data_IF_764479470343
#
_entry.id   IF_764479470343
#
_cell.length_a   1.000
_cell.length_b   1.000
_cell.length_c   1.000
_cell.angle_alpha   90.00
_cell.angle_beta   90.00
_cell.angle_gamma   90.00
#
_symmetry.space_group_name_H-M   'P 1'
#
loop_
_entity.id
_entity.type
_entity.pdbx_description
1 polymer ?
#
# COMPACT_ATOMS: atom_id res chain seq x y z
N UNK A 1 28.08 -17.71 2.96
CA UNK A 1 27.86 -16.07 3.52
C UNK A 1 26.39 -15.45 2.91
N UNK A 2 26.47 -15.56 1.63
CA UNK A 2 25.27 -14.68 1.28
C UNK A 2 24.05 -15.94 1.05
N UNK A 3 24.14 -17.21 1.03
CA UNK A 3 22.66 -17.94 1.20
C UNK A 3 22.25 -17.92 2.81
N UNK A 4 23.27 -17.69 3.36
CA UNK A 4 22.99 -17.62 5.19
C UNK A 4 22.39 -15.96 5.02
N UNK A 5 22.88 -15.30 4.51
CA UNK A 5 21.83 -13.65 4.54
C UNK A 5 20.69 -13.90 4.35
N UNK A 6 20.36 -14.15 2.71
CA UNK A 6 19.16 -14.41 2.43
C UNK A 6 18.10 -15.36 3.32
N UNK A 7 18.99 -16.34 3.99
CA UNK A 7 17.59 -17.08 4.77
C UNK A 7 17.34 -16.19 6.18
N UNK A 8 17.85 -14.83 6.29
CA UNK A 8 17.39 -14.32 7.29
C UNK A 8 16.52 -13.19 7.19
N UNK A 9 16.24 -13.06 5.77
CA UNK A 9 15.27 -12.03 5.27
C UNK A 9 13.54 -12.42 6.14
N UNK A 10 12.94 -11.43 6.57
CA UNK A 10 11.45 -11.78 7.19
C UNK A 10 10.88 -12.02 5.89
N UNK A 11 10.55 -12.91 5.12
CA UNK A 11 9.63 -13.25 3.66
C UNK A 11 8.68 -14.69 4.56
N UNK A 12 7.15 -13.70 4.56
CA UNK A 12 6.17 -14.41 5.00
C UNK A 12 5.52 -15.02 3.78
N UNK A 13 6.32 -15.30 2.21
CA UNK A 13 5.74 -16.55 1.65
C UNK A 13 6.28 -16.47 0.59
N UNK A 14 7.16 -17.87 0.16
CA UNK A 14 8.24 -18.09 -0.13
C UNK A 14 7.62 -18.44 -1.62
N UNK A 15 8.27 -18.77 -2.65
CA UNK A 15 7.34 -19.01 -3.93
C UNK A 15 8.70 -20.25 -4.73
N UNK A 16 7.91 -20.89 -5.15
CA UNK A 16 8.84 -21.79 -6.58
C UNK A 16 8.66 -21.71 -7.98
N UNK A 17 9.59 -21.45 -8.43
CA UNK A 17 9.51 -21.48 -9.90
C UNK A 17 9.88 -23.10 -10.48
N UNK A 18 9.02 -22.77 -12.10
CA UNK A 18 9.59 -24.15 -12.99
C UNK A 18 10.09 -25.64 -12.25
N UNK A 19 10.51 -26.49 -12.10
CA UNK A 19 11.02 -27.78 -11.75
C UNK A 19 12.12 -27.30 -10.58
N UNK A 20 12.35 -26.11 -10.18
CA UNK A 20 13.23 -25.91 -9.41
C UNK A 20 12.96 -26.14 -8.02
N UNK A 21 14.09 -26.52 -6.98
CA UNK A 21 13.18 -26.41 -5.23
C UNK A 21 13.93 -24.91 -5.07
N UNK A 22 14.07 -24.32 -5.47
CA UNK A 22 15.04 -23.30 -4.79
C UNK A 22 13.49 -22.19 -4.39
N UNK A 23 13.81 -21.35 -3.82
CA UNK A 23 12.55 -21.21 -2.72
C UNK A 23 12.91 -18.96 -2.90
N UNK A 24 12.18 -18.84 -2.92
CA UNK A 24 12.72 -16.97 -2.90
C UNK A 24 11.11 -16.15 -3.09
N UNK A 25 11.17 -14.88 -2.59
CA UNK A 25 10.13 -13.99 -2.90
C UNK A 25 9.16 -14.24 -4.67
N UNK A 26 10.67 -13.70 -5.65
CA UNK A 26 10.47 -14.28 -6.78
C UNK A 26 11.07 -14.18 -7.41
N UNK A 27 11.29 -14.81 -9.01
CA UNK A 27 12.38 -15.14 -9.71
C UNK A 27 13.37 -14.11 -9.78
N UNK A 28 14.49 -14.90 -9.65
CA UNK A 28 15.55 -14.48 -9.46
C UNK A 28 16.17 -14.33 -11.12
N UNK A 29 16.59 -13.16 -11.78
CA UNK A 29 17.08 -13.73 -12.75
C UNK A 29 18.75 -13.50 -12.99
N UNK A 30 19.16 -12.32 -12.38
CA UNK A 30 20.83 -12.14 -12.70
C UNK A 30 21.22 -12.17 -10.85
N UNK A 31 22.61 -12.11 -10.72
CA UNK A 31 23.08 -12.33 -8.99
C UNK A 31 24.69 -11.52 -9.68
N UNK A 32 24.92 -10.55 -9.57
CA UNK A 32 25.88 -10.05 -9.40
C UNK A 32 26.52 -9.86 -8.17
N UNK A 33 28.08 -10.02 -7.88
CA UNK A 33 28.90 -10.04 -6.87
C UNK A 33 30.22 -9.33 -7.00
N UNK A 34 30.65 -8.59 -6.74
CA UNK A 34 31.88 -7.10 -7.22
C UNK A 34 32.14 -7.21 -5.95
N UNK A 35 33.88 -7.47 -5.98
CA UNK A 35 34.73 -6.47 -4.42
C UNK A 35 35.56 -5.49 -5.46
N UNK A 36 34.96 -3.90 -5.22
CA UNK A 36 35.72 -3.62 -6.20
C UNK A 36 35.65 -3.45 -7.85
N UNK A 37 36.86 -4.03 -8.35
CA UNK A 37 36.67 -4.15 -10.08
C UNK A 37 36.55 -5.84 -10.10
N UNK A 38 36.56 -6.44 -9.15
CA UNK A 38 37.02 -8.28 -8.95
C UNK A 38 35.09 -8.99 -9.11
N UNK A 39 35.31 -9.52 -9.79
CA UNK A 39 33.84 -10.71 -9.95
C UNK A 39 34.44 -11.61 -8.71
N UNK A 40 33.58 -11.86 -7.70
CA UNK A 40 33.35 -13.08 -6.67
C UNK A 40 32.82 -14.22 -7.80
N UNK A 41 33.17 -15.49 -7.60
CA UNK A 41 32.70 -16.29 -8.08
C UNK A 41 31.53 -17.47 -7.29
N UNK A 42 30.18 -17.39 -7.37
CA UNK A 42 29.75 -18.08 -6.86
C UNK A 42 28.09 -18.21 -7.23
N UNK A 43 27.28 -19.39 -6.74
CA UNK A 43 26.35 -19.32 -7.26
C UNK A 43 24.97 -19.31 -6.14
N UNK A 44 24.01 -18.57 -6.40
CA UNK A 44 23.32 -17.67 -5.03
C UNK A 44 22.06 -17.99 -5.92
N UNK A 45 20.89 -19.18 -4.86
CA UNK A 45 19.48 -19.35 -5.82
C UNK A 45 19.40 -19.95 -7.14
N UNK A 46 20.71 -20.40 -7.42
CA UNK A 46 20.82 -21.56 -8.45
C UNK A 46 21.30 -20.96 -9.94
N UNK A 47 21.72 -19.50 -9.82
CA UNK A 47 22.15 -18.50 -10.60
C UNK A 47 24.05 -18.40 -10.42
N UNK A 48 24.87 -18.50 -11.17
CA UNK A 48 26.04 -18.23 -11.25
C UNK A 48 25.86 -16.33 -10.88
N UNK A 49 27.26 -16.39 -10.34
CA UNK A 49 27.74 -14.47 -10.52
C UNK A 49 27.99 -14.11 -11.57
N UNK A 50 27.79 -13.23 -11.83
CA UNK A 50 28.18 -12.66 -13.31
C UNK A 50 28.18 -11.12 -13.29
N UNK A 51 29.12 -10.29 -14.12
CA UNK A 51 28.88 -8.80 -13.79
C UNK A 51 27.69 -8.28 -14.42
N UNK A 52 27.04 -9.18 -14.93
CA UNK A 52 25.73 -8.65 -15.89
C UNK A 52 24.41 -7.96 -14.75
N UNK A 53 24.51 -6.68 -14.92
CA UNK A 53 22.96 -6.48 -14.25
C UNK A 53 21.64 -6.12 -15.15
N UNK A 54 20.53 -6.20 -14.89
CA UNK A 54 19.13 -5.40 -15.83
C UNK A 54 18.72 -4.35 -14.77
N UNK A 55 18.54 -3.02 -16.42
CA UNK A 55 17.78 -2.57 -15.86
C UNK A 55 16.82 -2.25 -15.91
N UNK A 56 15.75 -1.25 -15.96
CA UNK A 56 14.09 -1.27 -15.70
C UNK A 56 13.41 -1.93 -16.88
N UNK A 57 12.62 -2.83 -15.91
CA UNK A 57 11.79 -3.67 -17.24
C UNK A 57 11.61 -2.65 -18.58
N UNK A 58 10.37 -1.81 -18.79
CA UNK A 58 10.01 -0.95 -19.74
C UNK A 58 11.02 -0.23 -20.33
N UNK A 59 11.56 0.58 -19.64
CA UNK A 59 12.67 1.92 -19.20
C UNK A 59 14.58 1.77 -19.49
N UNK A 60 15.12 2.81 -20.03
CA UNK A 60 16.74 2.28 -20.47
C UNK A 60 17.17 1.24 -20.62
N UNK A 61 18.25 0.48 -20.57
CA UNK A 61 18.76 -1.07 -21.27
C UNK A 61 18.24 -2.54 -20.48
N UNK A 62 18.20 -3.28 -20.95
CA UNK A 62 17.95 -4.14 -20.71
C UNK A 62 18.67 -4.67 -19.85
N UNK A 63 19.67 -5.08 -20.20
CA UNK A 63 20.78 -5.66 -19.71
C UNK A 63 22.27 -4.81 -19.77
N UNK A 64 22.93 -4.90 -18.97
CA UNK A 64 24.55 -4.05 -19.04
C UNK A 64 25.27 -4.92 -18.28
N UNK A 65 26.80 -4.45 -18.66
CA UNK A 65 27.84 -5.29 -17.44
C UNK A 65 27.87 -4.57 -16.53
N UNK A 66 28.43 -4.24 -15.50
CA UNK A 66 29.54 -3.50 -14.57
C UNK A 66 31.04 -3.85 -14.27
N UNK A 67 32.17 -2.78 -14.57
CA UNK A 67 33.66 -3.24 -14.65
C UNK A 67 33.62 -2.95 -13.00
N UNK A 68 32.97 -2.36 -12.08
CA UNK A 68 33.41 -1.78 -10.83
C UNK A 68 32.31 -1.78 -9.84
N UNK A 69 31.98 -2.29 -8.79
CA UNK A 69 31.04 -2.35 -7.95
C UNK A 69 30.21 -1.00 -7.92
N UNK A 70 31.52 0.03 -7.38
CA UNK A 70 31.03 1.64 -7.52
C UNK A 70 30.16 2.47 -8.30
N UNK A 71 30.75 1.63 -9.84
CA UNK A 71 29.88 2.03 -10.80
C UNK A 71 28.27 1.76 -10.71
N UNK A 72 27.87 0.70 -9.77
CA UNK A 72 26.28 0.71 -9.63
C UNK A 72 25.73 1.42 -9.58
N UNK A 73 25.66 2.36 -8.88
CA UNK A 73 24.37 3.86 -8.36
C UNK A 73 24.43 4.07 -10.01
N UNK A 74 25.34 5.02 -10.27
CA UNK A 74 25.15 5.86 -11.80
C UNK A 74 24.93 4.81 -12.66
N UNK A 75 25.44 3.83 -13.16
CA UNK A 75 25.11 3.18 -14.67
C UNK A 75 23.69 2.81 -14.40
N UNK A 76 23.13 2.36 -13.24
CA UNK A 76 21.43 2.03 -13.23
C UNK A 76 20.86 3.58 -13.55
N UNK A 77 21.31 4.87 -12.70
CA UNK A 77 20.66 5.69 -12.78
C UNK A 77 20.79 6.46 -14.44
N UNK A 78 21.70 6.44 -15.02
CA UNK A 78 21.87 6.70 -16.58
C UNK A 78 21.59 5.85 -17.75
N UNK A 79 21.59 4.46 -17.62
CA UNK A 79 21.48 3.43 -18.86
C UNK A 79 20.36 2.63 -18.41
N UNK A 80 20.36 2.16 -16.75
CA UNK A 80 19.40 1.25 -16.68
C UNK A 80 18.13 1.91 -16.02
N UNK A 81 17.67 3.27 -16.01
CA UNK A 81 16.51 4.16 -15.59
C UNK A 81 16.05 3.34 -14.00
N UNK A 82 17.23 3.58 -13.76
CA UNK A 82 17.04 2.51 -11.66
C UNK A 82 17.54 3.68 -10.90
N UNK A 83 16.42 4.34 -9.82
CA UNK A 83 18.05 5.01 -8.70
C UNK A 83 17.96 3.92 -7.60
N UNK A 84 18.94 3.34 -7.44
CA UNK A 84 19.80 2.53 -6.94
C UNK A 84 19.24 2.74 -5.42
N UNK A 85 19.89 4.09 -5.10
CA UNK A 85 19.97 4.32 -3.73
C UNK A 85 18.37 4.66 -3.09
N UNK A 86 18.37 3.77 -2.05
CA UNK A 86 17.02 4.03 -1.24
C UNK A 86 16.55 5.33 -0.96
N UNK A 87 17.64 5.99 -0.26
CA UNK A 87 17.25 7.09 0.55
C UNK A 87 17.10 8.14 -1.01
N UNK A 88 18.20 8.30 -1.53
CA UNK A 88 18.09 9.06 -2.92
C UNK A 88 16.62 9.04 -3.26
N UNK A 89 16.37 7.88 -3.57
CA UNK A 89 14.99 7.70 -4.22
C UNK A 89 13.85 8.32 -3.71
N UNK A 90 13.59 7.75 -2.15
CA UNK A 90 12.98 8.40 -0.90
C UNK A 90 12.86 9.71 -0.73
N UNK A 91 13.67 10.37 -0.82
CA UNK A 91 13.59 11.94 -0.59
C UNK A 91 13.68 12.56 -2.65
N UNK A 92 13.47 11.99 -3.36
CA UNK A 92 12.92 12.33 -4.79
C UNK A 92 12.01 12.31 -5.01
N UNK A 93 10.78 11.01 -4.10
CA UNK A 93 9.82 11.27 -4.41
C UNK A 93 8.87 12.09 -3.47
N UNK A 94 9.55 12.45 -2.36
CA UNK A 94 9.16 13.10 -1.60
C UNK A 94 8.76 14.54 -1.81
N UNK A 95 10.05 15.20 -2.57
CA UNK A 95 10.29 16.49 -2.84
C UNK A 95 9.52 16.77 -4.07
N UNK A 96 8.88 15.66 -5.23
CA UNK A 96 8.52 15.79 -6.22
C UNK A 96 6.71 15.74 -6.06
N UNK A 97 6.59 14.88 -4.91
CA UNK A 97 4.83 14.84 -4.54
C UNK A 97 4.84 16.08 -3.65
N UNK A 98 5.51 16.84 -3.25
CA UNK A 98 5.60 18.23 -2.97
C UNK A 98 5.48 19.63 -3.66
N UNK A 99 6.69 19.36 -4.97
CA UNK A 99 6.03 20.22 -5.65
C UNK A 99 4.86 20.27 -6.56
N UNK A 100 4.23 19.35 -6.94
CA UNK A 100 3.06 18.49 -7.92
C UNK A 100 2.39 19.05 -6.74
N UNK A 101 1.93 19.13 -5.31
CA UNK A 101 0.86 19.19 -4.34
C UNK A 101 1.03 21.13 -4.41
N UNK A 102 1.76 21.68 -4.85
CA UNK A 102 1.82 22.68 -4.45
C UNK A 102 1.45 23.28 -5.58
N UNK A 103 1.63 23.00 -6.84
CA UNK A 103 1.51 23.17 -8.36
C UNK A 103 -0.28 23.91 -8.23
N UNK A 104 -0.91 22.15 -7.97
CA UNK A 104 -2.53 22.83 -7.53
C UNK A 104 -2.91 23.26 -6.39
N UNK A 105 -2.11 23.78 -5.44
CA UNK A 105 -2.23 24.73 -4.03
C UNK A 105 -2.97 23.98 -3.03
N UNK A 106 -1.90 22.57 -3.11
CA UNK A 106 -2.50 21.31 -2.29
C UNK A 106 -1.57 21.14 -1.14
N UNK A 107 -1.44 20.61 -0.22
CA UNK A 107 -0.50 19.66 0.89
C UNK A 107 -0.97 18.31 0.63
N UNK A 108 0.12 17.45 -0.01
CA UNK A 108 0.29 16.43 0.41
C UNK A 108 0.59 15.28 1.41
N UNK A 109 0.10 14.47 1.76
CA UNK A 109 -0.04 13.87 3.63
C UNK A 109 1.00 12.72 2.92
N UNK A 110 2.10 13.06 3.05
CA UNK A 110 3.21 12.14 3.04
C UNK A 110 3.69 11.24 4.15
N UNK A 111 2.95 10.83 5.18
CA UNK A 111 3.29 9.67 5.86
C UNK A 111 4.49 8.85 5.68
N UNK A 112 5.39 8.95 6.73
CA UNK A 112 6.47 8.02 6.39
C UNK A 112 6.26 6.62 5.87
N UNK A 113 5.87 6.23 7.04
CA UNK A 113 4.85 4.58 6.24
C UNK A 113 4.62 4.46 5.10
N UNK A 114 3.99 5.16 4.46
CA UNK A 114 3.39 4.60 3.33
C UNK A 114 4.92 5.50 1.60
N UNK A 115 5.60 6.79 2.43
CA UNK A 115 6.97 6.98 1.34
C UNK A 115 8.36 6.11 1.47
N UNK A 116 8.38 5.10 2.91
CA UNK A 116 9.04 3.82 2.67
C UNK A 116 8.51 2.90 1.80
N UNK A 117 7.02 3.00 2.04
CA UNK A 117 6.56 1.35 1.12
C UNK A 117 6.39 1.43 -0.75
N UNK A 118 6.33 3.21 -1.11
CA UNK A 118 6.19 3.66 -2.17
C UNK A 118 8.06 3.34 -3.13
N UNK A 119 8.71 3.95 -1.52
CA UNK A 119 10.06 3.70 -2.61
C UNK A 119 10.87 2.21 -2.47
N UNK A 120 9.93 1.43 -1.82
CA UNK A 120 10.42 0.12 -2.14
C UNK A 120 9.65 -0.77 -3.49
N UNK A 121 8.87 -0.04 -3.65
CA UNK A 121 8.07 -0.51 -4.75
C UNK A 121 8.48 0.30 -5.68
N UNK A 122 8.97 1.13 -6.02
CA UNK A 122 8.75 2.19 -6.69
C UNK A 122 10.86 2.03 -7.43
N UNK A 123 11.62 1.77 -8.87
CA UNK A 123 12.51 1.56 -8.79
C UNK A 123 13.44 3.05 -9.90
N UNK A 124 11.98 3.27 -10.56
CA UNK A 124 12.14 4.82 -11.04
C UNK A 124 11.15 5.66 -10.91
N UNK A 125 10.81 6.87 -9.93
CA UNK A 125 9.92 7.41 -9.63
C UNK A 125 9.43 8.04 -10.44
N UNK A 126 8.18 8.57 -10.95
CA UNK A 126 7.78 9.53 -11.71
C UNK A 126 6.27 9.97 -10.96
N UNK A 127 6.36 11.45 -10.73
CA UNK A 127 5.37 11.56 -10.34
C UNK A 127 4.31 12.38 -10.89
N UNK A 128 2.73 11.79 -10.79
CA UNK A 128 1.86 11.88 -11.73
C UNK A 128 1.18 12.54 -10.74
N UNK A 129 0.05 13.62 -11.62
CA UNK A 129 -1.07 14.40 -10.74
C UNK A 129 -2.20 14.04 -12.00
N UNK A 130 -3.43 13.61 -10.98
CA UNK A 130 -4.73 13.35 -11.38
C UNK A 130 -6.05 13.85 -10.65
N UNK A 131 -7.21 13.94 -11.25
CA UNK A 131 -8.37 14.26 -10.51
C UNK A 131 -9.06 13.20 -10.67
N UNK A 132 -10.04 12.56 -9.98
CA UNK A 132 -11.34 11.82 -10.03
C UNK A 132 -12.57 13.07 -10.24
N UNK A 133 -13.81 12.08 -10.92
CA UNK A 133 -14.65 12.60 -10.92
C UNK A 133 -15.84 13.37 -9.49
N UNK A 134 -16.57 14.69 -9.58
CA UNK A 134 -17.50 15.21 -8.52
C UNK A 134 -17.80 14.28 -7.74
N UNK A 135 -18.67 13.12 -8.19
CA UNK A 135 -19.06 12.54 -7.68
C UNK A 135 -18.88 11.44 -6.31
N UNK A 136 -17.77 11.31 -6.74
CA UNK A 136 -17.23 10.33 -5.35
C UNK A 136 -17.12 11.33 -4.30
N UNK A 137 -16.64 12.55 -4.47
CA UNK A 137 -17.15 14.02 -3.17
C UNK A 137 -18.24 13.39 -2.19
N UNK A 138 -19.20 12.66 -2.75
CA UNK A 138 -20.34 11.91 -1.68
C UNK A 138 -19.87 11.17 -0.78
N UNK A 139 -18.60 10.44 -1.17
CA UNK A 139 -18.21 9.22 -0.22
C UNK A 139 -17.16 10.12 0.88
N UNK A 140 -17.48 10.00 2.40
CA UNK A 140 -16.55 10.52 3.23
C UNK A 140 -14.66 10.52 2.66
N UNK A 141 -14.27 11.53 3.23
CA UNK A 141 -13.02 11.86 2.65
C UNK A 141 -11.77 10.45 3.45
N UNK A 142 -12.11 9.84 4.46
CA UNK A 142 -11.89 9.32 5.26
C UNK A 142 -11.72 8.08 4.64
N UNK A 143 -12.82 7.66 3.89
CA UNK A 143 -13.00 6.71 3.36
C UNK A 143 -11.83 6.35 1.53
N UNK A 144 -12.02 7.13 1.52
CA UNK A 144 -11.72 7.36 -0.23
C UNK A 144 -10.18 7.34 0.66
N UNK A 145 -9.46 7.99 1.15
CA UNK A 145 -8.15 7.99 1.88
C UNK A 145 -7.73 6.49 1.93
N UNK A 146 -8.58 6.22 2.88
CA UNK A 146 -7.84 4.44 3.18
C UNK A 146 -7.86 3.68 2.18
N UNK A 147 -8.75 3.57 1.22
CA UNK A 147 -8.49 2.69 -0.42
C UNK A 147 -7.55 3.51 -0.90
N UNK A 148 -7.55 4.78 -1.36
CA UNK A 148 -6.22 5.31 -2.14
C UNK A 148 -4.36 4.90 -1.19
N UNK A 149 -4.38 5.16 0.03
CA UNK A 149 -3.61 4.79 0.32
C UNK A 149 -3.04 3.00 0.76
N UNK A 150 -3.94 2.61 1.50
CA UNK A 150 -4.50 1.00 1.31
C UNK A 150 -4.12 0.18 0.34
N UNK A 151 -4.88 0.27 -0.29
CA UNK A 151 -5.01 -0.66 -1.99
C UNK A 151 -4.04 0.05 -2.93
N UNK A 152 -3.72 1.54 -3.01
CA UNK A 152 -3.43 1.73 -4.47
C UNK A 152 -1.86 2.50 -4.20
N UNK A 153 -1.52 2.34 -2.79
CA UNK A 153 -0.07 3.35 -2.77
C UNK A 153 -0.29 4.88 -3.01
N UNK A 154 -1.12 5.78 -3.22
CA UNK A 154 -1.07 6.74 -3.68
C UNK A 154 -1.12 8.11 -2.33
N UNK A 155 -0.55 8.88 -2.59
CA UNK A 155 -0.70 10.37 -2.01
C UNK A 155 -1.88 11.01 -1.79
N UNK A 156 -2.71 10.93 -1.12
CA UNK A 156 -3.93 12.04 -1.22
C UNK A 156 -3.38 13.35 -0.75
N UNK A 157 -3.90 14.75 -1.56
CA UNK A 157 -3.98 16.61 -1.56
C UNK A 157 -4.80 16.63 -1.04
N UNK A 158 -4.77 17.53 0.19
CA UNK A 158 -5.61 17.89 1.13
C UNK A 158 -5.51 19.53 0.11
N UNK A 159 -6.95 20.18 0.44
CA UNK A 159 -6.91 21.48 -0.12
C UNK A 159 -6.45 22.52 1.06
N UNK A 160 -6.59 23.70 0.85
CA UNK A 160 -6.08 24.53 2.37
C UNK A 160 -6.90 24.20 3.52
N UNK A 161 -8.44 24.52 3.00
CA UNK A 161 -8.62 24.27 4.14
C UNK A 161 -9.28 22.68 5.22
N UNK A 162 -8.05 21.69 4.49
CA UNK A 162 -7.52 20.44 5.17
C UNK A 162 -9.25 19.47 4.91
N UNK A 163 -10.15 19.80 3.62
CA UNK A 163 -11.55 19.29 3.65
C UNK A 163 -11.51 17.83 2.85
N UNK A 164 -10.82 18.46 1.95
CA UNK A 164 -11.04 17.24 0.31
C UNK A 164 -9.75 17.05 -0.42
N UNK A 165 -9.53 15.51 -0.15
CA UNK A 165 -8.43 15.04 -1.03
C UNK A 165 -8.69 15.18 -2.37
N UNK A 166 -8.37 16.39 -2.73
CA UNK A 166 -9.03 16.45 -4.36
C UNK A 166 -8.42 16.21 -5.09
N UNK A 167 -7.08 16.05 -4.95
CA UNK A 167 -6.25 15.26 -6.37
C UNK A 167 -5.06 14.13 -5.84
N UNK A 168 -4.93 13.53 -7.07
CA UNK A 168 -4.97 12.03 -6.79
C UNK A 168 -2.76 11.80 -7.24
N UNK A 169 -1.98 11.09 -6.35
CA UNK A 169 -0.58 11.07 -6.62
C UNK A 169 -0.51 9.63 -7.54
N UNK A 170 0.08 9.34 -8.70
CA UNK A 170 0.66 8.31 -8.99
C UNK A 170 2.15 8.22 -9.32
N UNK A 171 2.61 7.36 -8.18
CA UNK A 171 4.30 7.57 -8.52
C UNK A 171 4.26 6.18 -9.52
N UNK A 172 4.41 5.96 -10.72
CA UNK A 172 4.39 5.03 -12.16
C UNK A 172 5.53 4.62 -12.77
N UNK A 173 6.06 3.54 -12.45
CA UNK A 173 7.37 2.50 -12.79
C UNK A 173 7.47 2.42 -14.81
N UNK A 174 6.31 3.95 -15.46
CA UNK A 174 6.75 3.79 -16.98
C UNK A 174 6.89 5.22 -17.34
N UNK A 175 7.25 4.72 -18.66
CA UNK A 175 7.58 5.99 -19.96
C UNK A 175 6.14 6.67 -20.17
N UNK A 176 6.65 7.78 -19.27
CA UNK A 176 5.97 8.97 -19.90
C UNK A 176 5.68 10.03 -21.36
N UNK A 177 5.56 7.98 -22.15
CA UNK A 177 5.67 8.55 -23.90
C UNK A 177 4.23 9.66 -24.18
N UNK A 178 3.32 9.79 -23.24
CA UNK A 178 1.88 10.40 -23.33
C UNK A 178 1.13 11.44 -22.33
N UNK A 179 0.11 12.23 -22.31
CA UNK A 179 -0.08 13.40 -21.51
C UNK A 179 -0.69 12.35 -20.32
N UNK A 180 -0.07 13.03 -18.82
CA UNK A 180 -0.64 12.20 -18.00
C UNK A 180 -2.03 11.93 -17.94
N UNK A 181 -3.12 12.61 -18.31
CA UNK A 181 -4.29 12.59 -18.27
C UNK A 181 -4.99 11.29 -19.06
N UNK A 182 -4.03 10.53 -19.99
CA UNK A 182 -4.39 9.52 -20.81
C UNK A 182 -3.88 8.27 -19.79
N UNK A 183 -2.74 8.33 -19.61
CA UNK A 183 -2.02 7.14 -18.28
C UNK A 183 -2.75 6.61 -17.55
N UNK A 184 -4.04 8.12 -16.76
CA UNK A 184 -4.51 7.53 -15.95
C UNK A 184 -6.12 6.93 -16.15
N UNK A 185 -6.76 6.95 -17.21
CA UNK A 185 -7.31 6.26 -17.71
C UNK A 185 -7.25 5.26 -18.56
N UNK A 186 -6.09 4.54 -19.06
CA UNK A 186 -5.50 3.17 -19.53
C UNK A 186 -4.95 2.43 -17.95
N UNK A 187 -4.78 2.48 -17.06
CA UNK A 187 -4.97 1.87 -16.02
C UNK A 187 -6.87 2.01 -15.79
N UNK A 188 -7.45 0.98 -15.79
CA UNK A 188 -8.89 0.73 -15.73
C UNK A 188 -8.63 0.63 -13.79
N UNK A 189 -7.94 1.27 -13.33
CA UNK A 189 -7.67 1.21 -11.68
C UNK A 189 -7.78 2.76 -11.30
N UNK A 190 -7.72 3.98 -12.08
CA UNK A 190 -7.65 5.12 -11.71
C UNK A 190 -9.17 5.63 -11.21
N UNK A 191 -10.25 5.31 -11.52
CA UNK A 191 -11.41 5.42 -11.52
C UNK A 191 -12.38 3.56 -10.67
N UNK A 192 -10.91 2.84 -10.18
CA UNK A 192 -11.64 1.98 -9.76
C UNK A 192 -11.55 1.93 -8.47
N UNK A 193 -10.62 2.50 -7.73
CA UNK A 193 -10.29 2.72 -6.32
C UNK A 193 -11.68 4.03 -5.63
N UNK A 194 -12.01 4.65 -6.38
CA UNK A 194 -12.77 5.76 -5.71
C UNK A 194 -14.10 5.23 -6.13
N UNK A 195 -14.53 4.18 -7.06
CA UNK A 195 -15.99 3.67 -7.39
C UNK A 195 -15.77 2.43 -6.12
N UNK A 196 -15.13 1.73 -5.83
CA UNK A 196 -14.81 0.72 -4.80
C UNK A 196 -15.17 1.27 -3.29
N UNK A 197 -14.46 2.41 -3.02
CA UNK A 197 -14.69 3.27 -1.79
C UNK A 197 -16.45 3.97 -2.06
N UNK A 198 -17.19 4.17 -2.94
CA UNK A 198 -18.44 4.10 -3.43
C UNK A 198 -19.13 2.90 -2.86
N UNK A 199 -18.68 1.86 -3.76
CA UNK A 199 -19.43 1.00 -3.43
C UNK A 199 -19.65 0.12 -2.19
N UNK A 200 -18.73 0.31 -1.40
CA UNK A 200 -18.34 -0.63 -0.28
C UNK A 200 -19.29 0.40 0.84
N UNK A 201 -19.07 1.98 0.85
CA UNK A 201 -19.85 2.61 1.35
C UNK A 201 -21.23 2.40 1.33
N UNK A 202 -21.63 2.42 -0.02
CA UNK A 202 -23.18 2.37 0.02
C UNK A 202 -23.75 0.66 0.30
N UNK A 203 -22.76 -0.06 0.02
CA UNK A 203 -23.17 -1.32 0.53
C UNK A 203 -23.48 -1.34 2.32
N UNK A 204 -22.36 -0.44 2.85
CA UNK A 204 -22.37 -0.76 4.21
C UNK A 204 -23.53 0.15 4.95
N UNK A 205 -24.28 1.39 4.34
CA UNK A 205 -25.09 2.56 3.96
C UNK A 205 -26.81 1.20 4.20
N UNK A 206 -26.58 -0.04 3.49
CA UNK A 206 -28.07 -0.55 3.30
C UNK A 206 -28.41 -1.29 4.36
N UNK A 207 -27.30 -1.22 5.35
CA UNK A 207 -27.76 -2.16 7.05
C UNK A 207 -27.45 -1.22 8.50
N UNK A 208 -28.26 -0.87 8.94
CA UNK A 208 -27.80 0.06 9.97
C UNK A 208 -27.14 -0.62 11.41
N UNK A 209 -25.90 -0.28 11.74
CA UNK A 209 -25.36 -0.97 12.38
C UNK A 209 -25.87 -1.94 13.55
N UNK A 210 -26.76 -1.60 14.14
CA UNK A 210 -27.71 -2.43 14.93
C UNK A 210 -28.04 -3.60 14.58
N UNK A 211 -28.58 -3.45 13.22
CA UNK A 211 -28.98 -5.09 12.60
C UNK A 211 -27.85 -5.97 12.61
N UNK A 212 -26.77 -5.50 12.75
CA UNK A 212 -25.60 -6.70 13.04
C UNK A 212 -25.44 -7.16 14.31
N UNK A 213 -26.19 -6.71 15.30
CA UNK A 213 -26.23 -7.68 16.74
C UNK A 213 -26.27 -8.71 16.97
N UNK A 214 -27.86 -9.25 16.16
CA UNK A 214 -28.25 -10.33 16.36
C UNK A 214 -27.43 -11.94 15.63
N UNK A 215 -26.28 -11.11 14.88
CA UNK A 215 -25.64 -12.09 14.03
C UNK A 215 -24.29 -12.12 15.35
N UNK A 216 -24.41 -11.41 16.56
CA UNK A 216 -23.07 -12.12 17.37
C UNK A 216 -23.60 -12.97 18.39
N UNK A 217 -24.79 -13.72 18.10
CA UNK A 217 -24.98 -14.67 18.70
C UNK A 217 -24.77 -16.10 18.72
N UNK A 218 -24.98 -15.75 17.33
CA UNK A 218 -24.22 -16.93 16.16
C UNK A 218 -22.25 -17.54 16.82
N UNK A 219 -22.09 -16.32 16.64
CA UNK A 219 -20.36 -16.35 16.83
C UNK A 219 -19.98 -17.10 18.58
N UNK A 220 -19.62 -18.06 18.66
CA UNK A 220 -18.92 -18.64 20.04
C UNK A 220 -17.37 -17.97 20.30
N UNK A 221 -18.04 -16.94 21.59
CA UNK A 221 -16.59 -17.10 22.12
C UNK A 221 -15.59 -17.49 22.88
N UNK A 222 -16.33 -18.11 23.63
CA UNK A 222 -15.96 -19.27 24.72
C UNK A 222 -17.02 -20.22 25.07
N UNK A 223 -16.65 -21.50 25.18
CA UNK A 223 -17.45 -22.80 25.66
C UNK A 223 -18.13 -22.28 26.63
N UNK A 224 -17.74 -22.17 27.87
CA UNK A 224 -18.07 -21.68 29.36
C UNK A 224 -19.09 -20.13 29.16
N UNK A 225 -18.14 -19.19 28.12
CA UNK A 225 -18.23 -17.95 28.37
C UNK A 225 -19.78 -17.57 27.55
N UNK A 226 -20.02 -18.33 26.69
CA UNK A 226 -20.98 -18.13 25.74
C UNK A 226 -20.30 -17.62 23.82
N UNK A 227 -21.22 -16.64 23.55
CA UNK A 227 -21.51 -16.40 22.38
C UNK A 227 -20.47 -14.81 22.10
N UNK A 228 -20.01 -14.24 21.47
CA UNK A 228 -19.91 -12.40 21.43
C UNK A 228 -20.72 -11.60 21.66
N UNK A 229 -22.25 -11.70 21.34
CA UNK A 229 -22.87 -11.13 22.23
C UNK A 229 -22.84 -11.23 23.80
N UNK A 230 -22.75 -12.40 24.86
CA UNK A 230 -23.07 -12.36 26.04
C UNK A 230 -21.69 -11.14 26.25
N UNK A 231 -20.58 -11.98 25.67
CA UNK A 231 -19.45 -11.32 25.84
C UNK A 231 -19.84 -9.78 25.72
N UNK A 232 -20.38 -9.14 24.45
CA UNK A 232 -20.72 -7.74 24.78
C UNK A 232 -21.60 -7.27 25.47
N UNK A 233 -22.53 -7.76 25.91
CA UNK A 233 -23.98 -7.59 27.13
C UNK A 233 -22.76 -7.20 27.97
N UNK A 234 -22.36 -8.12 28.80
CA UNK A 234 -21.03 -8.17 29.89
C UNK A 234 -20.15 -6.59 30.27
N UNK A 235 -19.62 -6.65 28.72
CA UNK A 235 -18.91 -5.70 28.82
C UNK A 235 -19.51 -3.54 28.78
N UNK A 236 -20.46 -3.93 28.28
CA UNK A 236 -21.28 -2.78 28.63
C UNK A 236 -22.16 -2.46 29.77
N UNK A 237 -22.60 -3.40 30.39
CA UNK A 237 -23.10 -3.71 31.58
C UNK A 237 -21.50 -3.24 32.88
N UNK A 238 -20.69 -3.78 32.60
CA UNK A 238 -19.54 -3.47 33.47
C UNK A 238 -18.87 -2.28 32.97
N UNK A 239 -18.90 -1.43 32.15
CA UNK A 239 -18.59 -0.28 31.41
C UNK A 239 -19.35 0.84 31.98
N UNK A 240 -20.97 0.99 31.75
CA UNK A 240 -21.93 1.66 32.34
C UNK A 240 -22.19 1.78 33.94
N UNK A 241 -21.42 0.73 35.10
CA UNK A 241 -20.70 0.66 36.16
C UNK A 241 -19.61 1.12 36.82
N UNK A 242 -19.20 1.57 35.79
CA UNK A 242 -17.63 1.87 35.82
C UNK A 242 -18.12 3.61 35.72
N UNK A 243 -18.56 3.74 34.60
CA UNK A 243 -19.09 4.80 34.01
C UNK A 243 -19.61 5.94 35.54
N UNK A 244 -20.76 5.27 36.18
CA UNK A 244 -21.35 5.49 37.54
C UNK A 244 -20.30 5.84 38.42
N UNK A 245 -19.32 4.84 38.96
CA UNK A 245 -18.37 5.45 39.61
C UNK A 245 -17.42 6.16 39.80
N UNK A 246 -16.62 7.00 38.38
CA UNK A 246 -15.71 8.06 38.27
C UNK A 246 -17.16 9.24 37.96
N UNK A 247 -18.14 9.06 38.23
CA UNK A 247 -19.40 10.90 37.56
C UNK A 247 -19.41 10.74 36.13
N UNK A 248 -18.89 9.95 35.38
CA UNK A 248 -19.17 9.85 33.90
C UNK A 248 -20.73 10.10 33.24
N UNK A 249 -21.43 10.46 32.48
CA UNK A 249 -22.46 10.51 31.79
C UNK A 249 -23.05 8.90 31.54
N UNK A 250 -24.10 8.49 32.21
CA UNK A 250 -24.41 6.84 32.05
C UNK A 250 -25.07 6.65 31.04
N UNK A 251 -26.03 7.90 30.52
CA UNK A 251 -26.76 7.49 29.03
C UNK A 251 -25.49 7.04 27.82
N UNK A 252 -26.99 5.48 27.33
CA UNK A 252 -25.85 4.66 26.72
C UNK A 252 -26.18 6.20 25.30
N UNK A 253 -25.44 6.45 24.69
CA UNK A 253 -25.19 7.63 23.22
C UNK A 253 -25.64 6.32 22.70
N UNK A 254 -27.31 5.91 22.07
CA UNK A 254 -27.43 5.56 20.91
C UNK A 254 -26.42 5.78 19.66
N UNK A 255 -25.68 5.02 19.13
CA UNK A 255 -24.72 5.54 18.06
C UNK A 255 -26.04 6.42 16.92
N UNK A 256 -26.18 7.74 17.30
CA UNK A 256 -26.52 8.84 16.22
C UNK A 256 -24.45 8.70 15.33
N UNK A 257 -25.04 8.85 14.23
CA UNK A 257 -23.60 8.26 13.11
C UNK A 257 -22.60 9.37 13.72
N UNK A 258 -21.42 8.66 13.10
CA UNK A 258 -20.06 9.26 13.31
C UNK A 258 -20.05 10.46 13.21
N UNK A 259 -20.13 11.31 14.76
CA UNK A 259 -19.23 12.29 15.14
C UNK A 259 -17.96 11.87 15.69
N UNK A 260 -17.55 10.70 15.03
CA UNK A 260 -15.94 10.84 14.81
C UNK A 260 -15.74 11.60 15.12
N UNK A 261 -15.02 12.32 16.13
CA UNK A 261 -13.90 13.63 16.30
C UNK A 261 -12.27 12.59 16.37
N UNK A 262 -11.92 12.49 15.20
CA UNK A 262 -10.29 11.66 15.02
C UNK A 262 -9.72 12.25 16.13
N UNK A 263 -9.39 12.03 17.15
CA UNK A 263 -8.14 12.62 17.57
C UNK A 263 -6.96 11.94 16.80
N UNK A 264 -5.57 13.24 16.80
CA UNK A 264 -4.57 12.55 15.79
C UNK A 264 -3.85 11.27 16.40
N UNK A 265 -3.87 10.50 17.74
CA UNK A 265 -3.11 9.21 18.42
C UNK A 265 -3.60 8.05 17.75
N UNK A 266 -5.08 7.42 17.50
CA UNK A 266 -5.93 6.63 17.46
C UNK A 266 -5.65 5.53 16.43
N UNK A 267 -4.03 4.94 16.23
CA UNK A 267 -3.81 3.83 15.56
C UNK A 267 -4.54 3.04 14.77
N UNK A 268 -5.93 3.09 14.90
CA UNK A 268 -6.75 1.69 14.86
C UNK A 268 -7.49 2.00 13.86
N UNK A 269 -7.12 2.30 12.53
CA UNK A 269 -8.36 2.58 11.39
C UNK A 269 -9.37 1.93 11.34
N UNK A 270 -10.14 2.28 10.40
CA UNK A 270 -11.48 2.09 9.98
C UNK A 270 -11.52 0.98 9.09
N UNK A 271 -11.84 -0.56 9.53
CA UNK A 271 -11.88 -1.91 9.18
C UNK A 271 -12.90 -1.73 7.80
N UNK A 272 -12.78 -1.74 6.52
CA UNK A 272 -13.36 -1.59 5.38
C UNK A 272 -13.32 -3.52 5.11
N UNK A 273 -14.06 -4.63 6.09
CA UNK A 273 -14.16 -5.90 5.50
C UNK A 273 -14.11 -5.98 4.37
N UNK A 274 -13.32 -6.28 3.88
CA UNK A 274 -13.33 -7.73 2.75
C UNK A 274 -13.77 -9.34 3.20
N UNK A 275 -14.91 -9.47 1.98
CA UNK A 275 -15.08 -10.46 2.26
C UNK A 275 -14.09 -11.43 1.25
N UNK A 276 -13.48 -12.67 2.04
CA UNK A 276 -12.67 -13.27 0.65
C UNK A 276 -13.72 -14.34 0.16
N UNK A 277 -14.25 -14.00 -1.56
CA UNK A 277 -15.21 -15.08 -1.74
C UNK A 277 -14.74 -15.05 -3.25
N UNK A 278 -14.20 -15.76 -4.38
CA UNK A 278 -14.10 -16.40 -5.20
C UNK A 278 -13.52 -15.39 -6.45
N UNK A 279 -12.31 -15.68 -6.98
CA UNK A 279 -12.17 -15.70 -7.89
C UNK A 279 -10.20 -16.73 -8.06
N UNK A 280 -10.83 -17.83 -8.50
CA UNK A 280 -9.72 -18.79 -8.37
C UNK A 280 -9.93 -18.71 -10.45
N UNK A 281 -9.56 -18.06 -11.06
CA UNK A 281 -8.96 -18.35 -12.45
C UNK A 281 -8.04 -18.30 -13.24
N UNK A 282 -7.36 -19.55 -13.34
CA UNK A 282 -5.53 -19.78 -13.43
C UNK A 282 -5.13 -19.39 -14.81
N UNK A 283 -4.54 -18.01 -15.12
CA UNK A 283 -4.32 -17.13 -16.04
C UNK A 283 -2.96 -18.30 -16.63
N UNK A 284 -3.14 -19.09 -17.39
CA UNK A 284 -2.19 -19.81 -18.35
C UNK A 284 -2.29 -18.34 -18.91
N UNK A 285 -0.73 -18.20 -19.29
CA UNK A 285 -0.43 -17.50 -19.96
C UNK A 285 1.11 -18.30 -20.95
N UNK A 286 1.58 -18.31 -22.89
CA UNK A 286 2.21 -18.99 -23.42
C UNK A 286 3.74 -18.71 -22.80
#
# INVERSE_FOLDING_TARGET
MVSTALAKLPIPKLMRWGDSDVQFVRPVHTVTMLLGADLIPGTVLGIDSARTVRGHRFMGEAEFTLDNADQYPQILLERGKVVADYEARKALIKRDAELAAQKIGGKADLSDSLLEEVASLVEWPVVLTAKFEEKFLAVPAEALVYTMKGDQKYFPVYDAAGKTAAELYLCGQHRVERPAADHFRQREGGASAPADAEFFFNTDRKKRLEDNLPRLETVLFQQQLGTLRDKTDRIQALAGWVAGQIGADVQPRHPRGPAVEVRPDDQHGVRIHRHPGRDGHALRAP
#
